data_IF_386554651586
#
_entry.id   IF_386554651586
#
_cell.length_a   1.000
_cell.length_b   1.000
_cell.length_c   1.000
_cell.angle_alpha   90.00
_cell.angle_beta   90.00
_cell.angle_gamma   90.00
#
_symmetry.space_group_name_H-M   'P 1'
#
loop_
_entity.id
_entity.type
_entity.pdbx_description
1 polymer ?
#
# COMPACT_ATOMS: atom_id res chain seq x y z
N UNK A 1 1.24 18.58 2.68
CA UNK A 1 0.67 17.59 2.39
C UNK A 1 -0.82 17.16 1.46
N UNK A 2 -0.36 16.24 0.07
CA UNK A 2 -1.29 16.01 -0.39
C UNK A 2 -1.95 14.39 -0.66
N UNK A 3 -3.08 14.64 0.38
CA UNK A 3 -3.67 13.62 0.43
C UNK A 3 -4.03 12.85 -0.89
N UNK A 4 -3.95 11.34 -1.11
CA UNK A 4 -4.22 10.81 -2.20
C UNK A 4 -5.53 9.72 -1.82
N UNK A 5 -6.64 10.19 -2.49
CA UNK A 5 -7.68 9.24 -1.89
C UNK A 5 -8.34 8.93 -3.71
N UNK A 6 -8.86 7.68 -3.71
CA UNK A 6 -10.18 7.68 -4.91
C UNK A 6 -11.34 8.11 -4.75
N UNK A 7 -11.70 8.18 -3.87
CA UNK A 7 -12.84 8.64 -2.97
C UNK A 7 -12.95 9.90 -2.27
N UNK A 8 -13.99 10.73 -1.81
CA UNK A 8 -13.89 11.36 -0.65
C UNK A 8 -13.92 10.51 0.78
N UNK A 9 -14.71 9.85 0.78
CA UNK A 9 -14.38 8.64 1.87
C UNK A 9 -13.08 8.17 2.43
N UNK A 10 -12.40 7.96 1.39
CA UNK A 10 -10.99 7.08 1.14
C UNK A 10 -9.85 8.27 2.69
N UNK A 11 -10.42 10.18 2.43
CA UNK A 11 -9.60 10.81 2.83
C UNK A 11 -10.25 11.24 4.51
N UNK A 12 -11.66 10.48 4.60
CA UNK A 12 -12.42 10.95 5.49
C UNK A 12 -11.75 10.45 6.68
N UNK A 13 -12.13 11.07 7.79
CA UNK A 13 -11.61 9.99 9.46
C UNK A 13 -12.94 9.26 9.64
N UNK A 14 -12.70 8.08 9.80
CA UNK A 14 -13.55 7.03 10.60
C UNK A 14 -13.23 6.62 11.70
N UNK A 15 -14.47 5.95 12.73
CA UNK A 15 -14.07 5.07 13.63
C UNK A 15 -13.74 3.61 13.44
N UNK A 16 -12.76 3.04 13.55
CA UNK A 16 -12.01 1.49 13.35
C UNK A 16 -12.10 0.68 14.11
N UNK A 17 -12.68 -0.58 13.95
CA UNK A 17 -12.45 -1.30 15.43
C UNK A 17 -10.82 -1.73 15.14
N UNK A 18 -10.07 -1.77 16.05
CA UNK A 18 -9.21 -2.99 16.12
C UNK A 18 -9.57 -4.41 15.77
N UNK A 19 -9.93 -4.79 16.78
CA UNK A 19 -10.35 -6.02 16.25
C UNK A 19 -11.91 -5.93 15.74
N UNK A 20 -12.22 -6.57 14.59
CA UNK A 20 -13.13 -6.38 14.02
C UNK A 20 -14.12 -6.77 14.68
N UNK A 21 -15.79 -5.49 14.60
CA UNK A 21 -16.92 -6.25 15.19
C UNK A 21 -17.40 -7.72 15.25
N UNK A 22 -16.98 -8.24 13.78
CA UNK A 22 -17.61 -9.89 12.86
C UNK A 22 -16.55 -10.54 13.91
N UNK A 23 -15.68 -10.40 14.66
CA UNK A 23 -15.02 -10.85 15.23
C UNK A 23 -14.84 -10.83 17.16
N UNK A 24 -16.09 -10.20 17.62
CA UNK A 24 -16.61 -9.85 18.82
C UNK A 24 -15.37 -8.76 19.39
N UNK A 25 -14.90 -7.68 18.68
CA UNK A 25 -14.43 -6.63 19.38
C UNK A 25 -15.68 -5.54 19.31
N UNK A 26 -16.56 -5.66 20.45
CA UNK A 26 -17.39 -4.57 20.78
C UNK A 26 -17.38 -3.90 21.82
N UNK A 27 -16.10 -3.62 22.73
CA UNK A 27 -15.48 -2.78 23.68
C UNK A 27 -15.48 -1.53 23.10
N UNK A 28 -15.70 -0.25 23.80
CA UNK A 28 -15.37 0.78 23.72
C UNK A 28 -13.77 1.15 23.26
N UNK A 29 -12.78 0.87 24.22
CA UNK A 29 -11.36 1.07 23.93
C UNK A 29 -10.54 0.07 22.92
N UNK A 30 -11.46 -0.58 22.27
CA UNK A 30 -11.21 -1.19 20.94
C UNK A 30 -11.58 0.07 19.99
N UNK A 31 -12.05 0.64 20.01
CA UNK A 31 -12.47 1.82 18.77
C UNK A 31 -10.89 2.63 18.68
N UNK A 32 -10.93 2.88 17.44
CA UNK A 32 -9.63 3.65 16.43
C UNK A 32 -10.03 4.67 15.62
N UNK A 33 -9.50 5.64 15.57
CA UNK A 33 -9.06 7.03 14.26
C UNK A 33 -8.68 6.17 13.33
N UNK A 34 -8.98 5.68 12.07
CA UNK A 34 -8.43 5.84 10.99
C UNK A 34 -9.25 6.53 9.70
N UNK A 35 -8.26 7.13 8.52
CA UNK A 35 -9.01 7.20 7.40
C UNK A 35 -9.49 6.17 6.91
N UNK A 36 -10.78 6.75 6.04
CA UNK A 36 -11.72 4.98 5.40
C UNK A 36 -11.18 4.47 4.31
N UNK A 37 -9.61 5.14 4.25
CA UNK A 37 -8.80 4.00 3.30
C UNK A 37 -8.39 3.30 3.91
N UNK A 38 -7.28 3.08 5.10
CA UNK A 38 -6.88 2.31 5.88
C UNK A 38 -8.22 1.30 6.48
N UNK A 39 -9.57 1.61 7.04
CA UNK A 39 -10.01 1.36 7.55
C UNK A 39 -10.85 0.25 6.55
N UNK A 40 -11.56 0.78 5.14
CA UNK A 40 -11.46 -0.33 4.15
C UNK A 40 -10.73 -1.58 3.70
N UNK A 41 -9.19 -0.83 3.75
CA UNK A 41 -8.88 -2.06 3.78
C UNK A 41 -8.36 -3.14 4.92
N UNK A 42 -8.71 -2.65 5.83
CA UNK A 42 -8.45 -3.61 7.39
C UNK A 42 -9.55 -4.31 7.24
N UNK A 43 -10.67 -3.82 6.64
CA UNK A 43 -11.66 -4.64 6.77
C UNK A 43 -12.12 -5.27 7.69
N UNK A 44 -12.19 -6.97 7.88
CA UNK A 44 -12.29 -7.56 8.69
C UNK A 44 -10.94 -8.17 9.52
N UNK A 45 -9.86 -7.60 9.33
CA UNK A 45 -8.70 -8.49 9.65
C UNK A 45 -8.22 -7.44 11.06
N UNK A 46 -7.36 -8.47 11.72
CA UNK A 46 -6.71 -7.91 12.97
C UNK A 46 -5.53 -7.53 13.12
N UNK A 47 -4.56 -7.74 11.86
CA UNK A 47 -3.72 -7.52 11.33
C UNK A 47 -3.17 -6.92 10.18
N UNK A 48 -2.17 -6.25 9.86
CA UNK A 48 -1.24 -5.80 8.64
C UNK A 48 -0.80 -7.20 7.92
N UNK A 49 -0.90 -8.58 8.68
CA UNK A 49 -0.38 -9.62 8.20
C UNK A 49 -0.77 -10.83 7.85
N UNK A 50 -2.69 -10.66 8.19
CA UNK A 50 -3.94 -11.06 7.77
C UNK A 50 -3.85 -11.09 6.52
N UNK A 51 -2.98 -10.81 5.68
CA UNK A 51 -3.68 -10.73 3.89
C UNK A 51 -3.09 -11.96 3.54
N UNK A 52 -3.75 -12.04 1.97
CA UNK A 52 -3.83 -13.27 1.07
C UNK A 52 -1.86 -13.47 0.53
N UNK A 53 -1.66 -14.64 1.19
CA UNK A 53 0.18 -14.50 0.78
C UNK A 53 0.35 -14.75 -1.11
N UNK A 54 -0.60 -14.06 -1.86
CA UNK A 54 -0.62 -14.47 -3.69
C UNK A 54 -1.24 -12.57 -3.76
N UNK A 55 -0.08 -11.85 -4.15
CA UNK A 55 -0.62 -10.40 -5.18
C UNK A 55 -1.57 -10.84 -6.43
N UNK A 56 -2.23 -9.84 -6.35
CA UNK A 56 -3.31 -9.69 -7.78
C UNK A 56 -2.49 -9.30 -8.96
N UNK A 57 -2.90 -9.58 -9.85
CA UNK A 57 -1.91 -9.35 -11.15
C UNK A 57 -3.06 -8.54 -12.31
N UNK A 58 -2.50 -7.24 -12.42
CA UNK A 58 -2.83 -6.40 -13.69
C UNK A 58 -2.43 -6.47 -14.73
N UNK A 59 -3.38 -6.29 -15.95
CA UNK A 59 -2.59 -6.20 -17.14
C UNK A 59 -2.17 -4.72 -17.86
N UNK A 60 -1.48 -4.22 -17.63
CA UNK A 60 -0.91 -2.75 -17.32
C UNK A 60 -0.98 -2.23 -18.59
N UNK A 61 -1.72 -0.74 -19.62
CA UNK A 61 -1.73 -0.63 -20.89
C UNK A 61 -0.42 -0.26 -21.38
N UNK A 62 0.59 -0.24 -20.65
CA UNK A 62 2.43 -0.18 -21.33
C UNK A 62 2.95 -0.76 -20.72
N UNK A 63 3.01 -1.43 -19.52
CA UNK A 63 3.82 -2.73 -18.63
C UNK A 63 3.40 -3.73 -18.81
N UNK A 64 2.98 -4.15 -19.73
CA UNK A 64 1.97 -5.68 -19.43
C UNK A 64 1.52 -5.94 -17.84
N UNK A 65 1.65 -7.45 -18.27
CA UNK A 65 1.20 -8.01 -16.64
C UNK A 65 2.23 -7.68 -15.78
N UNK A 66 1.41 -7.06 -14.57
CA UNK A 66 1.80 -6.59 -13.56
C UNK A 66 1.74 -7.25 -12.14
N UNK A 67 2.12 -7.35 -11.18
CA UNK A 67 2.23 -7.88 -10.17
C UNK A 67 1.70 -6.82 -8.70
N UNK A 68 0.58 -6.39 -8.39
CA UNK A 68 0.16 -5.63 -7.83
C UNK A 68 0.69 -5.95 -6.11
N UNK A 69 1.51 -5.22 -5.17
CA UNK A 69 1.25 -6.03 -4.15
C UNK A 69 0.15 -5.65 -3.16
N UNK A 70 0.20 -6.46 -2.24
CA UNK A 70 -1.18 -6.15 -1.15
C UNK A 70 -0.69 -4.81 -0.44
N UNK A 71 -1.40 -3.42 -0.07
CA UNK A 71 -1.41 -2.51 0.13
C UNK A 71 -1.21 -2.51 1.79
N UNK A 72 -1.15 -3.24 2.56
CA UNK A 72 -0.50 -3.56 4.05
C UNK A 72 0.99 -3.88 3.71
N UNK A 73 1.62 -4.92 2.52
CA UNK A 73 2.48 -5.07 2.38
C UNK A 73 4.11 -3.43 2.38
N UNK A 74 3.18 -2.86 1.63
CA UNK A 74 3.41 -1.82 1.58
C UNK A 74 3.48 -0.95 2.53
N UNK A 75 2.37 -0.45 3.53
CA UNK A 75 2.18 0.30 4.34
C UNK A 75 3.27 -0.35 5.68
N UNK A 76 3.77 -1.66 5.52
CA UNK A 76 4.83 -2.25 6.43
C UNK A 76 6.08 -1.98 6.05
N UNK A 77 6.64 -2.30 5.45
CA UNK A 77 7.29 -1.71 3.92
C UNK A 77 7.99 -0.25 4.47
N UNK A 78 7.65 0.51 4.31
CA UNK A 78 7.44 2.11 4.45
C UNK A 78 7.58 2.13 5.82
N UNK A 79 6.77 2.00 6.93
CA UNK A 79 6.86 2.00 8.46
C UNK A 79 8.41 1.57 8.75
N UNK A 80 8.64 0.61 8.46
CA UNK A 80 9.44 -0.70 9.16
C UNK A 80 11.09 0.15 8.05
N UNK A 81 11.35 0.71 7.04
CA UNK A 81 12.71 0.81 6.26
C UNK A 81 12.79 2.26 6.35
N UNK A 82 12.04 3.07 6.25
CA UNK A 82 12.14 4.22 6.47
C UNK A 82 12.91 5.13 5.35
N UNK A 83 13.52 4.52 4.47
CA UNK A 83 14.47 5.16 3.82
C UNK A 83 14.37 4.61 2.43
N UNK A 84 15.07 5.49 1.57
CA UNK A 84 15.18 4.42 -0.24
C UNK A 84 16.50 3.63 0.14
N UNK A 85 16.00 2.60 -0.72
CA UNK A 85 16.89 0.94 -0.64
C UNK A 85 17.49 1.45 -2.07
N UNK A 86 17.75 2.10 -2.59
CA UNK A 86 18.21 2.22 -4.26
C UNK A 86 20.00 2.01 -3.95
N UNK A 87 20.55 0.82 -5.05
CA UNK A 87 21.71 0.29 -4.85
C UNK A 87 22.87 1.60 -4.94
N UNK A 88 22.54 2.42 -5.47
CA UNK A 88 23.57 3.21 -5.65
C UNK A 88 23.60 4.71 -3.99
N UNK A 89 23.01 3.94 -3.48
CA UNK A 89 22.67 5.35 -2.39
C UNK A 89 21.67 5.82 -2.80
N UNK A 90 21.22 6.24 -1.40
CA UNK A 90 20.10 7.35 -1.31
C UNK A 90 19.73 8.07 0.04
N UNK A 91 19.83 9.47 0.40
CA UNK A 91 19.37 10.28 1.65
C UNK A 91 17.94 10.56 1.53
N UNK A 92 17.37 9.74 1.16
CA UNK A 92 15.64 10.17 0.77
C UNK A 92 15.37 9.10 2.10
N UNK A 93 14.46 10.02 2.68
CA UNK A 93 14.20 8.67 3.82
C UNK A 93 11.85 9.80 4.20
N UNK A 94 11.71 9.07 4.57
CA UNK A 94 9.94 9.56 5.02
C UNK A 94 9.63 10.98 5.57
N UNK A 95 10.98 11.70 6.38
CA UNK A 95 10.92 12.52 6.82
C UNK A 95 10.92 14.03 5.28
N UNK A 96 11.89 13.88 4.06
CA UNK A 96 12.47 14.31 3.81
C UNK A 96 11.86 13.50 2.52
N UNK A 97 11.25 12.83 1.68
CA UNK A 97 10.63 12.55 0.73
C UNK A 97 9.57 11.57 0.68
N UNK A 98 8.56 11.39 -0.47
CA UNK A 98 7.16 10.56 -0.93
C UNK A 98 8.27 9.56 -1.07
N UNK A 99 8.32 8.53 -0.65
CA UNK A 99 8.57 6.93 -0.40
C UNK A 99 7.31 5.99 -1.18
N UNK A 100 7.69 5.57 -2.09
CA UNK A 100 7.49 3.91 -2.77
C UNK A 100 7.66 2.59 -2.57
N UNK A 101 7.32 1.65 -3.13
CA UNK A 101 7.69 0.38 -3.36
C UNK A 101 7.95 -0.20 -4.67
N UNK A 102 9.28 -0.56 -5.19
CA UNK A 102 9.28 -0.81 -6.42
C UNK A 102 10.19 -2.67 -5.87
N UNK A 103 10.00 -3.78 -7.24
CA UNK A 103 10.50 -5.15 -7.00
C UNK A 103 11.93 -4.75 -6.95
N UNK A 104 12.50 -5.61 -6.29
CA UNK A 104 13.56 -5.60 -6.42
C UNK A 104 13.83 -6.67 -7.63
N UNK A 105 13.54 -7.94 -8.12
CA UNK A 105 13.61 -8.35 -9.32
C UNK A 105 12.60 -8.27 -10.54
N UNK A 106 12.35 -7.75 -11.08
CA UNK A 106 11.60 -7.04 -12.09
C UNK A 106 10.17 -8.23 -12.85
N UNK A 107 10.78 -8.92 -12.88
CA UNK A 107 10.57 -10.89 -13.30
C UNK A 107 9.83 -11.35 -11.71
N UNK A 108 9.97 -10.98 -11.14
CA UNK A 108 9.37 -11.75 -9.63
C UNK A 108 7.78 -10.95 -9.11
N UNK A 109 6.96 -11.97 -8.46
CA UNK A 109 5.87 -11.69 -8.12
C UNK A 109 6.52 -10.45 -7.02
N UNK A 110 5.66 -9.00 -6.69
CA UNK A 110 5.63 -8.04 -5.99
C UNK A 110 5.23 -8.57 -4.16
N UNK A 111 5.86 -9.43 -3.70
CA UNK A 111 5.81 -10.09 -2.45
C UNK A 111 6.76 -9.37 -1.28
N UNK A 112 6.40 -9.49 -0.14
CA UNK A 112 7.21 -8.69 0.44
C UNK A 112 8.65 -8.63 0.82
N UNK A 113 9.12 -10.52 0.26
CA UNK A 113 10.58 -10.37 -0.30
C UNK A 113 11.00 -10.12 -1.23
N UNK A 114 10.55 -9.58 -2.46
CA UNK A 114 11.00 -9.38 -3.56
C UNK A 114 10.27 -7.26 -3.65
N UNK A 115 9.92 -7.06 -2.61
CA UNK A 115 9.55 -5.43 -2.20
C UNK A 115 10.66 -4.42 -2.25
N UNK A 116 11.47 -3.66 -2.61
CA UNK A 116 12.03 -2.95 -1.85
C UNK A 116 11.39 -1.14 -1.64
N UNK A 117 11.85 -0.15 -0.78
CA UNK A 117 11.43 1.31 -0.48
C UNK A 117 12.02 1.60 -1.66
N UNK A 118 11.17 3.02 -2.56
CA UNK A 118 13.04 3.86 -3.02
C UNK A 118 11.52 5.27 -3.43
N UNK A 119 12.53 6.26 -3.52
CA UNK A 119 11.94 7.36 -3.29
C UNK A 119 11.85 8.06 -4.80
N UNK A 120 10.65 8.87 -5.35
CA UNK A 120 10.31 8.89 -6.95
C UNK A 120 11.40 9.62 -7.70
N UNK A 121 12.59 9.87 -7.29
CA UNK A 121 13.63 10.14 -8.27
C UNK A 121 14.30 9.06 -8.81
N UNK A 122 14.22 7.59 -7.87
CA UNK A 122 14.88 6.16 -8.16
C UNK A 122 13.82 5.25 -8.78
N UNK A 123 12.67 5.68 -8.79
CA UNK A 123 11.46 5.30 -9.55
C UNK A 123 11.36 4.80 -11.12
N UNK A 124 11.02 3.55 -11.83
CA UNK A 124 11.15 3.63 -12.92
C UNK A 124 10.04 3.21 -13.27
N UNK A 125 9.09 3.22 -12.17
CA UNK A 125 7.63 3.45 -12.74
C UNK A 125 7.33 4.89 -13.80
N UNK A 126 7.45 5.69 -12.60
CA UNK A 126 7.43 7.17 -12.64
C UNK A 126 5.80 7.18 -12.65
N UNK A 127 4.91 7.75 -13.82
CA UNK A 127 4.20 8.29 -14.06
C UNK A 127 3.40 7.23 -14.19
N UNK A 128 4.16 5.56 -15.04
CA UNK A 128 2.96 4.43 -15.38
C UNK A 128 2.49 4.11 -13.66
N UNK A 129 2.80 4.47 -12.48
CA UNK A 129 2.08 3.86 -11.39
C UNK A 129 0.68 3.80 -11.35
N UNK A 130 0.29 5.42 -11.97
CA UNK A 130 -0.88 5.76 -12.08
C UNK A 130 -1.87 5.20 -13.08
N UNK A 131 -3.00 4.47 -13.21
CA UNK A 131 -3.54 3.64 -14.59
C UNK A 131 -4.59 4.45 -13.96
N UNK A 132 -5.65 4.24 -15.09
CA UNK A 132 -7.10 4.85 -15.01
C UNK A 132 -8.35 4.41 -13.97
N UNK A 133 -9.47 4.97 -13.62
CA UNK A 133 -9.46 4.34 -12.59
C UNK A 133 -10.54 3.22 -13.00
N UNK A 134 -10.99 3.12 -13.85
CA UNK A 134 -11.46 1.77 -14.70
C UNK A 134 -11.04 0.79 -14.69
N UNK A 135 -9.57 1.13 -15.16
CA UNK A 135 -8.37 -0.29 -14.95
C UNK A 135 -8.23 -0.58 -13.34
N UNK A 136 -7.92 0.60 -12.52
CA UNK A 136 -8.02 0.08 -10.81
C UNK A 136 -9.30 -0.34 -10.46
N UNK A 137 -10.36 -0.41 -10.62
CA UNK A 137 -11.63 -1.01 -10.13
C UNK A 137 -12.05 -2.44 -10.81
N UNK A 138 -11.24 -2.77 -11.57
CA UNK A 138 -11.12 -4.55 -12.03
C UNK A 138 -9.97 -5.05 -10.88
N UNK A 139 -9.41 -4.39 -10.33
CA UNK A 139 -8.89 -5.03 -9.56
C UNK A 139 -8.47 -4.58 -7.97
N UNK A 140 -9.70 -3.97 -7.62
CA UNK A 140 -10.18 -3.39 -6.27
C UNK A 140 -10.60 -4.57 -5.92
#
# INVERSE_FOLDING_TARGET
MRLHGLTERHISVEVDHVVPFSKGGNEEDNLRLACGWCNSHKSDRTSLYDVALKPRILNHTKLGKQSIPHPFWIVRLLSVRRCCEYEGGCEQTVDNAELTVFPRHPEGAMNPTNLRVICSGHDPLGSNRFVSRTIAEQVS
#
